data_IF_635762079297
#
_entry.id   IF_635762079297
#
_cell.length_a   1.000
_cell.length_b   1.000
_cell.length_c   1.000
_cell.angle_alpha   90.00
_cell.angle_beta   90.00
_cell.angle_gamma   90.00
#
_symmetry.space_group_name_H-M   'P 1'
#
loop_
_entity.id
_entity.type
_entity.pdbx_description
1 polymer ?
#
# COMPACT_ATOMS: atom_id res chain seq x y z
N UNK A 1 -9.94 29.60 12.77
CA UNK A 1 -8.49 28.91 12.40
C UNK A 1 -7.63 28.74 13.44
N UNK A 2 -7.96 29.27 14.72
CA UNK A 2 -7.30 28.95 16.46
C UNK A 2 -7.56 27.60 16.57
N UNK A 3 -9.04 27.42 16.63
CA UNK A 3 -9.67 25.79 17.07
C UNK A 3 -9.24 24.37 16.20
N UNK A 4 -8.94 24.59 14.74
CA UNK A 4 -8.78 23.65 13.85
C UNK A 4 -7.39 23.15 14.37
N UNK A 5 -6.56 24.40 14.68
CA UNK A 5 -5.05 23.49 15.18
C UNK A 5 -5.20 23.25 16.64
N UNK A 6 -5.65 22.65 17.54
CA UNK A 6 -5.65 22.50 18.38
C UNK A 6 -6.65 21.34 18.83
N UNK A 7 -7.42 20.61 17.42
CA UNK A 7 -7.84 19.46 17.28
C UNK A 7 -6.90 18.22 17.41
N UNK A 8 -6.78 16.75 17.74
CA UNK A 8 -6.47 16.20 17.32
C UNK A 8 -6.61 15.14 16.01
N UNK A 9 -5.69 14.24 15.52
CA UNK A 9 -5.73 13.96 14.38
C UNK A 9 -7.36 13.13 13.85
N UNK A 10 -7.65 12.12 15.19
CA UNK A 10 -8.81 11.64 15.07
C UNK A 10 -10.16 12.53 14.68
N UNK A 11 -10.31 13.99 15.83
CA UNK A 11 -11.12 14.36 15.68
C UNK A 11 -11.17 14.89 14.14
N UNK A 12 -10.24 15.79 13.44
CA UNK A 12 -9.98 16.11 12.42
C UNK A 12 -10.14 15.03 11.60
N UNK A 13 -10.09 14.27 11.13
CA UNK A 13 -10.20 12.85 10.61
C UNK A 13 -11.92 12.77 10.25
N UNK A 14 -13.04 12.81 11.61
CA UNK A 14 -14.22 12.91 11.62
C UNK A 14 -14.90 13.84 11.30
N UNK A 15 -14.19 14.93 11.49
CA UNK A 15 -15.11 16.77 10.63
C UNK A 15 -14.71 16.29 9.35
N UNK A 16 -13.67 15.99 8.63
CA UNK A 16 -13.17 15.76 7.14
C UNK A 16 -14.16 14.61 6.39
N UNK A 17 -14.51 13.22 7.46
CA UNK A 17 -15.42 12.16 6.91
C UNK A 17 -16.84 12.83 7.04
N UNK A 18 -17.20 13.96 7.99
CA UNK A 18 -18.81 13.97 7.99
C UNK A 18 -18.59 15.23 6.84
N UNK A 19 -18.24 15.99 6.72
CA UNK A 19 -18.15 16.89 5.50
C UNK A 19 -17.86 16.40 4.25
N UNK A 20 -17.39 15.19 3.98
CA UNK A 20 -17.38 14.07 2.28
C UNK A 20 -19.14 13.97 2.40
N UNK A 21 -19.76 13.37 3.53
CA UNK A 21 -20.98 12.68 3.47
C UNK A 21 -21.92 13.85 3.59
N UNK A 22 -21.99 14.81 3.73
CA UNK A 22 -22.87 16.28 3.68
C UNK A 22 -22.73 17.10 2.20
N UNK A 23 -21.14 16.98 1.11
CA UNK A 23 -21.50 16.96 0.49
C UNK A 23 -21.70 16.45 -0.80
N UNK A 24 -22.72 14.59 -0.70
CA UNK A 24 -23.14 13.97 -0.97
C UNK A 24 -24.63 14.86 -1.58
N UNK A 25 -25.62 15.19 -0.99
CA UNK A 25 -26.88 15.71 -1.08
C UNK A 25 -26.44 17.23 -1.23
N UNK A 26 -25.75 17.46 -1.48
CA UNK A 26 -25.31 19.11 -2.00
C UNK A 26 -24.81 18.92 -3.30
N UNK A 27 -24.16 18.44 -3.91
CA UNK A 27 -23.94 18.10 -5.42
C UNK A 27 -24.99 17.81 -5.63
N UNK A 28 -25.82 16.50 -5.66
CA UNK A 28 -26.87 16.12 -6.20
C UNK A 28 -28.16 17.32 -6.37
N UNK A 29 -28.46 18.09 -5.11
CA UNK A 29 -28.77 19.51 -5.20
C UNK A 29 -28.52 20.52 -6.31
N UNK A 30 -27.68 20.69 -6.31
CA UNK A 30 -27.20 21.60 -7.08
C UNK A 30 -27.25 21.38 -8.26
N UNK A 31 -26.68 20.10 -8.64
CA UNK A 31 -27.07 19.04 -10.37
C UNK A 31 -28.70 19.57 -10.60
N UNK A 32 -29.23 18.98 -9.52
CA UNK A 32 -30.65 19.17 -9.91
C UNK A 32 -31.29 20.24 -10.18
N UNK A 33 -31.10 21.38 -9.34
CA UNK A 33 -31.20 22.67 -9.85
C UNK A 33 -31.00 23.39 -10.66
N UNK A 34 -29.97 22.90 -11.22
CA UNK A 34 -28.90 23.24 -12.52
C UNK A 34 -29.89 23.06 -13.39
N UNK A 35 -30.75 21.78 -13.48
CA UNK A 35 -31.37 21.26 -14.83
C UNK A 35 -32.76 21.32 -14.88
N UNK A 36 -33.58 22.51 -13.58
CA UNK A 36 -34.74 23.37 -13.56
C UNK A 36 -34.28 24.13 -14.28
N UNK A 37 -33.21 25.23 -14.01
CA UNK A 37 -32.96 26.16 -14.16
C UNK A 37 -32.27 26.58 -15.21
N UNK A 38 -32.64 25.82 -16.41
CA UNK A 38 -31.51 25.62 -17.70
C UNK A 38 -30.03 25.95 -17.27
N UNK A 39 -29.34 26.35 -16.72
CA UNK A 39 -28.10 26.34 -16.61
C UNK A 39 -26.94 24.65 -16.20
N UNK A 40 -27.47 23.99 -17.20
CA UNK A 40 -27.27 22.35 -16.85
C UNK A 40 -25.44 22.60 -16.97
N UNK A 41 -25.17 23.32 -17.77
CA UNK A 41 -23.27 23.39 -18.11
C UNK A 41 -22.64 23.65 -16.79
N UNK A 42 -23.00 24.73 -15.98
CA UNK A 42 -22.73 25.19 -14.62
C UNK A 42 -23.13 24.40 -13.78
N UNK A 43 -23.82 23.70 -14.00
CA UNK A 43 -24.33 22.93 -12.83
C UNK A 43 -23.80 21.67 -12.80
N UNK A 44 -23.36 21.14 -14.17
CA UNK A 44 -22.34 19.59 -14.33
C UNK A 44 -20.65 20.16 -13.46
N UNK A 45 -20.48 21.24 -14.06
CA UNK A 45 -19.31 21.45 -13.47
C UNK A 45 -18.94 21.96 -12.20
N UNK A 46 -19.91 22.62 -11.31
CA UNK A 46 -20.15 22.68 -10.21
C UNK A 46 -20.06 21.52 -9.10
N UNK A 47 -21.28 20.69 -9.70
CA UNK A 47 -20.93 19.59 -9.11
C UNK A 47 -20.10 17.98 -9.21
N UNK A 48 -19.44 18.81 -10.30
CA UNK A 48 -17.91 17.56 -10.79
C UNK A 48 -16.78 18.01 -9.59
N UNK A 49 -17.03 19.64 -9.64
CA UNK A 49 -15.78 19.95 -8.19
C UNK A 49 -16.40 19.83 -6.82
N UNK A 50 -17.42 20.04 -6.67
CA UNK A 50 -17.82 19.65 -5.37
C UNK A 50 -17.91 18.58 -5.03
N UNK A 51 -18.09 16.96 -6.26
CA UNK A 51 -17.94 15.73 -5.79
C UNK A 51 -16.73 15.29 -5.81
N UNK A 52 -15.42 16.35 -6.24
CA UNK A 52 -13.63 16.34 -6.35
C UNK A 52 -13.45 16.58 -4.66
N UNK A 53 -13.86 17.62 -4.78
CA UNK A 53 -13.64 17.77 -3.11
C UNK A 53 -14.59 17.32 -2.06
N UNK A 54 -15.22 16.32 -2.17
CA UNK A 54 -15.40 15.64 -1.37
C UNK A 54 -15.28 14.12 -1.36
N UNK A 55 -14.61 13.59 -2.83
CA UNK A 55 -13.64 12.82 -2.77
C UNK A 55 -12.34 12.79 -1.86
N UNK A 56 -11.65 14.14 -1.92
CA UNK A 56 -10.60 14.49 -1.35
C UNK A 56 -11.03 14.31 0.27
N UNK A 57 -11.84 15.56 0.62
CA UNK A 57 -12.35 15.54 2.18
C UNK A 57 -12.19 13.95 2.50
N UNK A 58 -13.02 13.03 2.04
CA UNK A 58 -12.99 11.14 2.90
C UNK A 58 -11.88 10.98 2.51
N UNK A 59 -10.89 11.19 1.21
CA UNK A 59 -9.56 10.39 1.76
C UNK A 59 -8.54 10.65 2.79
N UNK A 60 -8.88 12.18 2.56
CA UNK A 60 -7.87 12.80 4.17
C UNK A 60 -9.01 12.54 5.65
N UNK A 61 -9.90 12.25 5.76
CA UNK A 61 -10.99 11.71 6.64
C UNK A 61 -10.36 10.51 7.36
N UNK A 62 -10.08 9.66 6.19
CA UNK A 62 -9.73 8.41 6.17
C UNK A 62 -8.29 8.03 6.48
N UNK A 63 -7.31 8.71 6.02
CA UNK A 63 -6.02 8.78 6.34
C UNK A 63 -5.75 9.03 7.63
N UNK A 64 -6.73 9.91 8.46
CA UNK A 64 -6.75 10.28 10.17
C UNK A 64 -7.33 9.73 10.88
N UNK A 65 -8.45 9.04 10.30
CA UNK A 65 -9.47 7.68 11.03
C UNK A 65 -8.47 6.79 11.04
N UNK A 66 -7.44 5.92 10.05
CA UNK A 66 -6.97 4.43 10.12
C UNK A 66 -6.06 4.40 11.19
N UNK A 67 -6.23 3.01 11.64
CA UNK A 67 -5.07 3.15 13.04
C UNK A 67 -3.61 3.11 12.82
N UNK A 68 -2.77 3.28 13.70
CA UNK A 68 -1.35 4.10 13.69
C UNK A 68 -0.23 2.80 14.49
N UNK A 69 0.49 2.32 13.65
CA UNK A 69 1.63 1.53 13.69
C UNK A 69 1.17 0.86 15.62
N UNK A 70 1.49 1.97 16.58
CA UNK A 70 1.50 1.96 18.20
C UNK A 70 0.13 1.05 18.00
N UNK A 71 -1.03 1.73 17.43
CA UNK A 71 -2.38 0.80 18.20
C UNK A 71 -2.41 -0.44 17.70
N UNK A 72 -2.18 -0.60 16.65
CA UNK A 72 -1.56 -2.36 15.67
C UNK A 72 -0.86 -3.08 16.75
N UNK A 73 0.27 -2.75 16.88
CA UNK A 73 1.39 -3.18 17.73
C UNK A 73 0.90 -3.15 19.41
N UNK A 74 -0.51 -2.62 20.17
CA UNK A 74 -1.01 -2.33 21.20
C UNK A 74 -1.77 -3.85 21.37
N UNK A 75 -2.34 -4.03 20.15
CA UNK A 75 -3.83 -5.00 20.00
C UNK A 75 -3.39 -6.55 18.95
N UNK A 76 -2.03 -6.28 18.39
CA UNK A 76 -1.56 -7.51 17.72
C UNK A 76 -0.15 -7.59 18.33
N UNK A 77 -0.17 -8.19 19.18
CA UNK A 77 1.15 -8.79 20.15
C UNK A 77 2.34 -9.87 19.72
N UNK A 78 2.02 -10.11 18.38
CA UNK A 78 2.80 -11.21 17.48
C UNK A 78 3.87 -10.01 17.00
N UNK A 79 4.97 -11.19 16.92
CA UNK A 79 6.34 -10.46 16.29
C UNK A 79 5.80 -9.56 14.99
N UNK A 80 6.26 -8.39 14.65
CA UNK A 80 5.30 -7.89 13.55
C UNK A 80 6.53 -7.99 12.29
N UNK A 81 5.60 -8.06 10.97
CA UNK A 81 6.42 -8.22 9.94
C UNK A 81 6.89 -6.83 9.26
N UNK A 82 8.41 -6.91 8.69
CA UNK A 82 8.74 -5.20 8.29
C UNK A 82 8.90 -5.26 6.92
N UNK A 83 8.75 -4.19 6.59
CA UNK A 83 8.38 -4.13 5.35
C UNK A 83 9.04 -2.80 4.65
N UNK A 84 10.22 -2.49 4.28
CA UNK A 84 11.49 -1.65 4.17
C UNK A 84 11.30 -1.20 2.40
N UNK A 85 11.18 0.09 1.75
CA UNK A 85 11.09 -0.14 0.53
C UNK A 85 11.76 1.42 0.77
N UNK A 86 12.41 1.72 -0.83
CA UNK A 86 12.94 3.38 -0.62
C UNK A 86 12.05 3.89 -0.82
N UNK A 87 12.61 5.45 -0.35
CA UNK A 87 11.61 6.79 -0.42
C UNK A 87 11.81 6.93 -1.79
N UNK A 88 10.51 7.76 -2.27
CA UNK A 88 10.63 8.39 -3.44
C UNK A 88 11.52 9.28 -3.63
N UNK A 89 12.06 9.52 -3.20
CA UNK A 89 13.36 10.71 -3.48
C UNK A 89 15.03 9.52 -3.90
N UNK A 90 14.75 8.33 -3.10
CA UNK A 90 15.74 7.46 -3.56
C UNK A 90 15.28 6.58 -4.96
N UNK A 91 14.05 7.09 -5.40
CA UNK A 91 13.40 6.36 -6.66
C UNK A 91 14.16 6.85 -7.66
N UNK A 92 15.01 6.91 -7.93
CA UNK A 92 15.41 7.53 -9.25
C UNK A 92 15.02 6.52 -10.87
N UNK A 93 14.78 5.76 -10.14
CA UNK A 93 14.98 4.50 -11.34
C UNK A 93 13.71 3.60 -10.86
N UNK A 94 12.77 3.97 -10.17
CA UNK A 94 11.49 3.53 -9.71
C UNK A 94 10.40 4.81 -10.03
N UNK A 95 10.18 5.60 -11.08
CA UNK A 95 9.38 6.30 -11.64
C UNK A 95 8.20 6.18 -11.35
N UNK A 96 7.57 6.76 -10.07
CA UNK A 96 6.46 6.99 -9.53
C UNK A 96 4.89 5.89 -10.19
N UNK A 97 5.05 4.88 -9.73
CA UNK A 97 4.03 4.18 -10.01
C UNK A 97 3.98 3.00 -8.92
N UNK A 98 2.61 3.13 -8.16
CA UNK A 98 2.21 2.58 -6.91
C UNK A 98 2.29 0.94 -7.89
N UNK A 99 2.85 0.27 -7.49
CA UNK A 99 2.89 -0.56 -8.96
C UNK A 99 0.98 -1.26 -8.72
N UNK A 100 0.43 -0.93 -10.02
CA UNK A 100 -0.99 -1.25 -10.28
C UNK A 100 -1.00 -2.28 -11.43
N UNK A 101 -1.13 -3.84 -10.20
CA UNK A 101 -1.25 -5.03 -11.48
C UNK A 101 -2.85 -4.55 -11.95
N UNK A 102 -2.72 -4.23 -13.27
CA UNK A 102 -4.34 -4.50 -13.94
C UNK A 102 -4.52 -5.79 -14.41
N UNK A 103 -5.75 -6.53 -13.75
CA UNK A 103 -6.23 -8.03 -14.21
C UNK A 103 -6.46 -8.13 -15.55
N UNK A 104 -6.45 -9.36 -16.27
CA UNK A 104 -6.86 -8.95 -17.74
C UNK A 104 -8.22 -8.34 -18.30
N UNK A 105 -9.13 -9.14 -17.24
CA UNK A 105 -10.53 -8.29 -17.62
C UNK A 105 -10.38 -6.65 -17.30
N UNK A 106 -9.36 -6.03 -16.88
CA UNK A 106 -9.54 -4.89 -16.78
C UNK A 106 -10.44 -4.20 -15.30
N UNK A 107 -11.21 -5.40 -14.49
CA UNK A 107 -12.13 -4.75 -14.14
C UNK A 107 -11.60 -4.90 -12.60
N UNK A 108 -10.17 -4.98 -12.12
CA UNK A 108 -9.68 -4.89 -10.96
C UNK A 108 -8.00 -4.64 -11.02
N UNK A 109 -7.70 -3.68 -10.26
CA UNK A 109 -6.72 -3.06 -9.61
C UNK A 109 -5.97 -3.45 -8.67
N UNK A 110 -4.64 -4.09 -8.50
CA UNK A 110 -4.40 -4.73 -7.21
C UNK A 110 -2.60 -3.64 -6.91
N UNK A 111 -2.97 -3.21 -6.04
CA UNK A 111 -1.80 -2.06 -5.62
C UNK A 111 -0.46 -3.74 -5.16
N UNK A 112 0.93 -3.78 -5.43
CA UNK A 112 1.66 -4.62 -4.90
C UNK A 112 1.95 -4.62 -3.50
N UNK A 113 1.78 -4.06 -2.58
CA UNK A 113 1.91 -4.01 -0.90
C UNK A 113 0.11 -4.81 -0.63
N UNK A 114 -0.81 -4.54 -1.65
CA UNK A 114 -2.15 -5.42 -1.30
C UNK A 114 -1.81 -7.55 -1.55
N UNK A 115 -0.53 -7.46 -2.30
CA UNK A 115 0.07 -8.64 -2.69
C UNK A 115 0.31 -9.81 -1.34
N UNK A 116 1.15 -8.15 -0.68
CA UNK A 116 2.10 -8.77 0.80
C UNK A 116 1.09 -8.86 1.96
N UNK A 117 -0.19 -8.66 1.84
CA UNK A 117 -0.88 -8.63 3.09
C UNK A 117 -1.25 -9.95 3.67
N UNK A 118 -1.19 -11.58 2.47
CA UNK A 118 -1.06 -12.58 3.32
C UNK A 118 0.35 -13.06 4.48
N UNK A 119 1.06 -12.34 4.64
CA UNK A 119 2.04 -12.10 5.58
C UNK A 119 1.76 -11.29 6.38
N UNK A 120 0.81 -10.54 7.42
CA UNK A 120 -0.13 -10.24 8.09
C UNK A 120 -0.41 -11.97 8.66
N UNK A 121 -0.39 -12.69 8.30
CA UNK A 121 -0.40 -14.45 8.81
C UNK A 121 0.85 -14.72 10.18
N UNK A 122 1.92 -14.00 9.91
CA UNK A 122 3.35 -14.63 10.84
C UNK A 122 2.64 -13.09 11.47
N UNK A 123 2.69 -11.90 11.52
CA UNK A 123 2.66 -10.65 12.55
C UNK A 123 2.13 -9.38 11.42
N UNK A 124 1.36 -8.61 12.22
CA UNK A 124 0.82 -7.06 11.77
C UNK A 124 2.81 -6.93 10.89
N UNK A 125 2.26 -6.40 9.75
CA UNK A 125 3.19 -6.28 8.46
C UNK A 125 3.22 -4.59 8.58
N UNK A 126 4.29 -4.02 9.15
CA UNK A 126 4.20 -2.36 8.86
C UNK A 126 5.18 -1.93 8.20
N UNK A 127 5.10 -0.83 7.68
CA UNK A 127 6.00 -0.26 6.42
C UNK A 127 6.44 1.49 7.26
N UNK A 128 7.38 1.66 7.09
CA UNK A 128 8.06 2.86 6.91
C UNK A 128 8.22 3.88 6.07
N UNK A 129 7.14 5.32 6.25
CA UNK A 129 6.84 5.64 4.78
C UNK A 129 7.41 7.28 5.26
N UNK A 130 8.19 8.02 4.61
CA UNK A 130 8.81 9.40 4.36
C UNK A 130 7.24 10.46 4.76
N UNK A 131 7.41 11.36 6.10
CA UNK A 131 6.79 12.28 6.59
C UNK A 131 6.03 13.33 6.04
N UNK A 132 6.92 13.59 4.34
CA UNK A 132 6.77 14.78 3.36
C UNK A 132 5.32 14.60 3.21
N UNK A 133 4.98 15.75 2.86
CA UNK A 133 3.59 16.49 3.24
C UNK A 133 2.99 15.77 1.60
N UNK A 134 3.31 15.17 0.35
CA UNK A 134 2.92 14.42 -0.42
C UNK A 134 2.77 12.78 -0.47
N UNK A 135 3.41 12.42 0.78
CA UNK A 135 3.08 11.01 0.93
C UNK A 135 2.09 10.92 2.16
N UNK A 136 1.57 11.74 2.64
CA UNK A 136 0.73 11.75 3.79
C UNK A 136 -1.01 12.07 2.94
N UNK A 137 -0.99 12.68 2.01
CA UNK A 137 -1.96 12.78 1.03
C UNK A 137 -2.38 12.01 -0.32
N UNK A 138 -1.10 11.17 -0.91
CA UNK A 138 -1.06 10.54 -1.94
C UNK A 138 -1.71 9.03 -1.31
N UNK A 139 -1.34 8.42 -0.52
CA UNK A 139 -1.71 7.02 -0.14
C UNK A 139 -2.33 6.62 1.56
N UNK A 140 -3.93 7.47 1.51
CA UNK A 140 -4.60 6.79 2.33
C UNK A 140 -4.86 4.75 2.14
N UNK A 141 -5.05 4.33 3.77
CA UNK A 141 -4.77 3.10 4.15
C UNK A 141 -5.74 2.21 3.11
N UNK A 142 -4.83 1.86 2.07
CA UNK A 142 -5.66 0.72 0.86
C UNK A 142 -4.63 -0.81 0.91
N UNK A 143 -5.17 -1.76 2.39
CA UNK A 143 -4.99 -3.03 1.78
C UNK A 143 -3.84 -3.49 2.07
N UNK A 144 -2.38 -3.15 2.43
CA UNK A 144 -0.88 -3.45 2.09
C UNK A 144 -0.61 -3.42 3.96
N UNK A 145 0.24 -2.58 4.13
CA UNK A 145 0.85 -2.43 5.36
C UNK A 145 0.60 -1.19 6.39
N UNK A 146 0.53 -1.84 7.46
CA UNK A 146 0.38 -0.01 8.21
C UNK A 146 1.63 0.50 8.22
N UNK A 147 1.60 1.92 7.53
CA UNK A 147 2.29 3.15 7.48
C UNK A 147 2.62 3.69 8.75
N UNK A 148 3.81 3.86 8.84
CA UNK A 148 4.50 4.75 10.20
C UNK A 148 5.08 5.71 9.36
N UNK A 149 4.79 6.88 9.72
CA UNK A 149 5.61 7.68 9.21
C UNK A 149 6.34 8.66 10.33
N UNK A 150 7.89 8.63 10.23
CA UNK A 150 8.82 9.04 11.00
C UNK A 150 10.04 10.05 10.06
N UNK A 151 9.90 10.83 11.01
CA UNK A 151 11.03 11.76 10.81
C UNK A 151 12.21 11.47 10.27
N UNK A 152 13.04 12.25 9.06
CA UNK A 152 14.00 12.05 8.45
C UNK A 152 14.94 11.80 9.63
N UNK A 153 15.45 12.60 10.60
CA UNK A 153 16.52 12.52 11.53
C UNK A 153 16.08 11.13 12.51
N UNK A 154 14.47 10.51 12.67
CA UNK A 154 14.14 9.45 13.11
C UNK A 154 14.10 7.72 12.76
N UNK A 155 14.48 8.41 11.37
CA UNK A 155 14.42 6.92 10.51
C UNK A 155 14.73 5.46 11.07
N UNK A 156 16.28 5.82 11.02
CA UNK A 156 17.25 4.62 11.39
C UNK A 156 16.82 4.44 12.76
N UNK A 157 17.13 5.24 13.79
CA UNK A 157 16.82 4.38 15.08
C UNK A 157 15.85 3.70 14.91
N UNK A 158 14.10 3.98 14.25
CA UNK A 158 13.01 3.47 13.89
C UNK A 158 13.09 2.32 13.24
N UNK A 159 13.84 1.92 11.91
CA UNK A 159 13.84 1.15 11.36
C UNK A 159 14.49 -0.30 12.15
N UNK A 160 15.68 0.07 13.21
CA UNK A 160 16.64 -0.42 14.09
C UNK A 160 15.53 -1.35 14.68
N UNK A 161 15.10 -0.82 15.74
CA UNK A 161 13.67 -0.92 16.52
C UNK A 161 12.48 -1.93 16.43
N UNK A 162 12.36 -1.99 14.95
CA UNK A 162 11.36 -2.79 14.71
C UNK A 162 12.11 -3.80 14.19
N UNK A 163 13.45 -3.59 13.53
CA UNK A 163 14.13 -4.89 13.16
C UNK A 163 14.32 -6.25 13.96
N UNK A 164 14.57 -5.22 15.51
CA UNK A 164 14.54 -6.30 16.67
C UNK A 164 13.82 -7.06 17.29
N UNK A 165 12.51 -6.46 16.90
CA UNK A 165 11.28 -7.66 16.86
C UNK A 165 10.73 -8.05 16.02
N UNK A 166 11.21 -8.36 14.67
CA UNK A 166 10.48 -8.43 13.87
C UNK A 166 10.76 -10.03 13.39
N UNK A 167 9.42 -10.47 12.86
CA UNK A 167 9.64 -11.74 12.67
C UNK A 167 10.24 -12.06 11.38
N UNK A 168 10.15 -11.65 10.34
CA UNK A 168 10.57 -11.21 8.80
C UNK A 168 10.56 -9.59 8.82
N UNK A 169 11.67 -9.71 7.88
CA UNK A 169 12.01 -8.36 7.25
C UNK A 169 11.16 -8.52 5.48
N UNK A 170 10.55 -8.18 4.76
CA UNK A 170 10.43 -7.35 3.43
C UNK A 170 11.38 -6.57 2.49
N UNK A 171 12.89 -6.17 1.95
CA UNK A 171 13.04 -5.74 1.31
C UNK A 171 13.20 -5.73 0.14
N UNK A 172 13.00 -4.13 -0.32
CA UNK A 172 12.87 -3.82 -1.98
C UNK A 172 14.09 -3.75 -2.32
N UNK A 173 14.53 -4.49 -3.29
CA UNK A 173 16.05 -3.90 -4.25
C UNK A 173 15.81 -2.43 -4.52
N UNK A 174 16.96 -1.69 -4.19
CA UNK A 174 17.46 -0.91 -4.87
C UNK A 174 18.90 -0.35 -5.19
N UNK A 175 19.09 0.90 -4.89
CA UNK A 175 20.52 1.70 -4.90
C UNK A 175 20.95 2.63 -4.54
N UNK A 176 20.41 2.97 -3.29
CA UNK A 176 20.36 4.43 -2.20
C UNK A 176 21.26 3.89 -1.09
N UNK A 177 22.31 4.81 -0.75
CA UNK A 177 22.71 4.75 0.78
C UNK A 177 21.80 4.41 1.63
N UNK A 178 20.37 4.77 1.86
CA UNK A 178 19.89 4.32 2.44
C UNK A 178 19.33 2.61 2.31
N UNK A 179 19.10 2.61 1.37
CA UNK A 179 18.56 0.53 0.79
C UNK A 179 19.53 0.44 1.65
N UNK A 180 21.35 0.37 1.49
CA UNK A 180 22.58 -0.34 1.80
C UNK A 180 22.90 -0.39 3.22
N UNK A 181 22.34 0.69 4.00
CA UNK A 181 21.92 0.68 5.25
C UNK A 181 20.75 -0.23 5.89
N UNK A 182 19.87 0.16 5.36
CA UNK A 182 18.70 -0.61 5.67
C UNK A 182 19.42 -2.59 5.68
N UNK A 183 19.40 -2.63 4.61
CA UNK A 183 20.20 -3.90 4.38
C UNK A 183 21.18 -4.58 5.31
N UNK A 184 22.71 -3.24 5.41
CA UNK A 184 23.71 -3.74 6.80
C UNK A 184 22.99 -4.25 8.00
N UNK A 185 21.44 -3.42 8.35
CA UNK A 185 21.05 -3.53 9.61
C UNK A 185 20.35 -5.27 9.74
N UNK A 186 19.31 -5.23 8.41
CA UNK A 186 18.82 -6.46 8.77
C UNK A 186 19.53 -7.71 8.78
N UNK A 187 20.87 -7.84 8.12
CA UNK A 187 21.55 -8.77 7.69
C UNK A 187 21.95 -8.97 9.41
N UNK A 188 22.48 -7.79 10.41
CA UNK A 188 23.18 -7.48 11.36
C UNK A 188 22.41 -7.84 12.71
N UNK A 189 20.55 -8.03 12.63
CA UNK A 189 19.99 -7.94 13.69
C UNK A 189 18.96 -9.24 13.38
N UNK A 190 18.97 -10.03 11.83
CA UNK A 190 18.12 -11.05 11.62
C UNK A 190 18.43 -11.99 11.29
N UNK A 191 18.02 -13.12 11.31
CA UNK A 191 18.60 -14.51 10.80
C UNK A 191 18.67 -14.49 9.56
N UNK A 192 18.88 -15.34 8.98
CA UNK A 192 19.10 -15.21 6.80
C UNK A 192 17.53 -15.54 6.86
N UNK A 193 16.89 -16.43 7.32
CA UNK A 193 15.63 -17.10 7.08
C UNK A 193 14.29 -16.37 7.52
N UNK A 194 14.73 -15.16 8.00
CA UNK A 194 14.01 -13.85 8.50
C UNK A 194 13.99 -12.76 7.39
N UNK A 195 14.89 -12.96 6.79
CA UNK A 195 14.48 -11.88 5.88
C UNK A 195 14.17 -12.18 4.20
N UNK A 196 13.39 -11.68 3.69
CA UNK A 196 13.00 -11.85 2.26
C UNK A 196 13.26 -10.56 1.73
N UNK A 197 13.94 -10.81 0.43
CA UNK A 197 13.94 -9.81 -1.15
C UNK A 197 12.76 -9.98 -1.71
N UNK A 198 12.66 -8.61 -1.97
CA UNK A 198 11.49 -8.24 -3.23
C UNK A 198 12.02 -7.06 -4.39
N UNK A 199 11.93 -8.27 -5.44
CA UNK A 199 12.75 -7.64 -6.81
C UNK A 199 11.21 -6.80 -7.38
N UNK A 200 11.21 -5.50 -7.78
CA UNK A 200 10.47 -4.75 -8.59
C UNK A 200 10.32 -5.77 -9.85
N UNK A 201 9.15 -5.23 -10.59
CA UNK A 201 8.41 -6.09 -11.57
C UNK A 201 9.52 -6.16 -12.83
N UNK A 202 10.14 -7.22 -13.20
CA UNK A 202 11.39 -7.15 -14.16
C UNK A 202 10.34 -6.96 -15.89
N UNK A 203 8.94 -7.02 -16.09
CA UNK A 203 8.33 -7.88 -16.85
C UNK A 203 7.39 -6.33 -17.10
N UNK A 204 7.45 -5.15 -16.56
CA UNK A 204 6.80 -3.64 -16.67
C UNK A 204 7.78 -2.71 -16.92
N UNK A 205 9.11 -3.07 -16.52
CA UNK A 205 10.76 -2.53 -16.99
C UNK A 205 10.37 -2.53 -18.14
N UNK A 206 10.18 -1.37 -18.98
CA UNK A 206 10.22 -1.29 -20.50
C UNK A 206 11.49 -1.62 -21.38
N UNK A 207 12.23 -1.69 -20.47
CA UNK A 207 13.75 -1.83 -20.99
C UNK A 207 14.30 -2.91 -19.97
N UNK A 208 14.63 -4.21 -20.24
CA UNK A 208 15.39 -4.97 -19.74
C UNK A 208 16.46 -5.13 -19.75
N UNK A 209 17.43 -4.31 -20.29
CA UNK A 209 18.88 -3.77 -19.76
C UNK A 209 18.48 -3.13 -18.67
N UNK A 210 17.91 -1.83 -18.75
CA UNK A 210 17.81 -1.40 -17.18
C UNK A 210 18.04 -2.56 -16.18
N UNK A 211 17.11 -3.00 -15.90
CA UNK A 211 16.35 -3.85 -14.99
C UNK A 211 17.82 -4.70 -14.44
N UNK A 212 18.64 -5.39 -15.28
CA UNK A 212 19.79 -6.56 -15.74
C UNK A 212 20.78 -5.37 -14.79
N UNK A 213 21.22 -3.85 -15.53
CA UNK A 213 22.16 -3.43 -14.56
C UNK A 213 21.35 -3.11 -13.27
N UNK A 214 20.71 -2.97 -12.87
CA UNK A 214 19.79 -2.73 -11.18
C UNK A 214 20.12 -4.05 -10.86
N UNK A 215 20.13 -5.12 -11.26
CA UNK A 215 19.95 -6.17 -10.33
C UNK A 215 21.66 -6.93 -10.28
N UNK A 216 22.27 -6.39 -11.17
CA UNK A 216 23.85 -6.42 -11.42
C UNK A 216 24.63 -5.90 -10.03
N UNK A 217 24.40 -4.55 -10.37
CA UNK A 217 24.66 -3.33 -8.91
C UNK A 217 24.28 -4.31 -7.73
N UNK A 218 23.18 -4.38 -7.54
CA UNK A 218 22.75 -4.87 -6.62
C UNK A 218 22.93 -6.55 -6.02
N UNK A 219 23.51 -6.98 -7.00
CA UNK A 219 24.12 -8.21 -6.76
C UNK A 219 25.82 -8.14 -6.10
N UNK A 220 26.05 -7.11 -6.45
CA UNK A 220 27.70 -6.36 -5.79
C UNK A 220 27.40 -5.98 -4.46
N UNK A 221 26.27 -5.19 -4.29
CA UNK A 221 26.46 -4.69 -3.03
C UNK A 221 25.69 -5.96 -2.01
N UNK A 222 24.82 -6.87 -1.95
CA UNK A 222 24.70 -7.89 -1.99
C UNK A 222 25.23 -8.88 -1.22
N UNK A 223 26.66 -8.80 -2.03
CA UNK A 223 27.94 -9.74 -1.79
C UNK A 223 28.74 -9.18 -1.04
N UNK A 224 28.55 -7.78 -0.62
CA UNK A 224 29.19 -7.24 0.16
C UNK A 224 29.07 -6.75 1.71
N UNK A 225 27.10 -6.96 1.40
CA UNK A 225 26.67 -6.97 2.89
C UNK A 225 26.55 -8.25 3.67
N UNK A 226 26.45 -9.47 2.78
CA UNK A 226 25.83 -10.64 2.75
C UNK A 226 26.83 -11.87 3.02
N UNK A 227 27.86 -11.74 2.27
CA UNK A 227 28.87 -12.73 1.96
C UNK A 227 28.55 -13.86 0.61
N UNK A 228 27.53 -13.93 0.73
CA UNK A 228 27.08 -14.98 -0.61
C UNK A 228 26.34 -14.23 -1.55
N UNK A 229 26.55 -14.46 -2.71
CA UNK A 229 26.21 -14.66 -4.25
C UNK A 229 24.92 -14.67 -4.46
N UNK A 230 23.74 -13.72 -5.25
CA UNK A 230 22.50 -13.96 -5.69
C UNK A 230 22.52 -15.07 -7.01
N UNK A 231 21.54 -16.02 -6.83
CA UNK A 231 21.73 -16.44 -8.03
C UNK A 231 21.72 -15.85 -9.56
N UNK A 232 21.89 -16.41 -10.43
CA UNK A 232 21.54 -15.43 -11.58
C UNK A 232 20.24 -15.32 -11.88
N UNK A 233 19.58 -14.02 -12.65
CA UNK A 233 18.19 -13.58 -12.29
C UNK A 233 17.81 -14.43 -13.35
N UNK A 234 16.60 -15.44 -12.99
CA UNK A 234 15.23 -16.10 -13.87
C UNK A 234 14.78 -15.50 -14.52
N UNK A 235 13.89 -15.54 -15.17
CA UNK A 235 12.81 -15.09 -15.56
C UNK A 235 11.28 -14.63 -15.20
N UNK A 236 11.37 -13.26 -14.67
CA UNK A 236 10.20 -12.81 -13.62
C UNK A 236 10.19 -13.61 -12.83
N UNK A 237 10.99 -13.08 -11.75
CA UNK A 237 11.48 -13.99 -10.40
C UNK A 237 11.33 -12.26 -9.33
N UNK A 238 10.62 -12.46 -8.71
CA UNK A 238 9.96 -11.57 -7.45
C UNK A 238 10.02 -11.34 -5.86
N UNK A 239 10.62 -12.62 -5.47
CA UNK A 239 11.35 -12.80 -4.26
C UNK A 239 12.01 -13.66 -4.49
N UNK A 240 13.21 -13.63 -3.67
CA UNK A 240 14.37 -14.14 -2.68
C UNK A 240 14.32 -14.76 -1.23
N UNK A 241 14.15 -16.44 -1.30
CA UNK A 241 14.35 -16.14 0.12
C UNK A 241 15.81 -16.73 0.92
N UNK A 242 16.32 -16.94 1.99
CA UNK A 242 17.22 -17.63 2.47
C UNK A 242 17.25 -18.46 3.25
N UNK A 243 18.02 -20.05 3.70
CA UNK A 243 18.09 -21.20 3.91
C UNK A 243 18.69 -20.87 5.46
N UNK A 244 18.73 -21.36 6.47
CA UNK A 244 19.50 -20.98 7.86
C UNK A 244 20.70 -20.77 7.85
N UNK A 245 21.40 -21.12 6.69
CA UNK A 245 22.63 -21.11 6.32
C UNK A 245 22.70 -19.45 5.86
N UNK A 246 21.92 -19.46 5.69
CA UNK A 246 21.95 -18.03 4.37
C UNK A 246 22.14 -18.09 2.94
N UNK A 247 21.66 -19.32 2.25
CA UNK A 247 22.02 -19.88 0.73
C UNK A 247 20.68 -19.05 0.00
N UNK A 248 20.31 -18.41 -0.98
CA UNK A 248 19.71 -17.69 -1.54
C UNK A 248 18.77 -18.80 -2.18
N UNK A 249 17.49 -18.94 -2.26
CA UNK A 249 16.84 -19.54 -3.11
C UNK A 249 15.92 -19.00 -3.76
N UNK A 250 15.28 -19.49 -4.90
CA UNK A 250 14.25 -18.78 -5.91
C UNK A 250 12.69 -19.51 -5.36
N UNK A 251 11.42 -18.82 -5.66
CA UNK A 251 10.38 -19.55 -5.75
C UNK A 251 10.57 -21.05 -6.61
N UNK A 252 9.74 -22.07 -6.50
CA UNK A 252 9.55 -22.76 -6.45
C UNK A 252 8.25 -23.03 -7.46
N UNK A 253 8.66 -22.58 -8.84
CA UNK A 253 7.84 -22.26 -9.99
C UNK A 253 8.25 -22.51 -11.26
N UNK A 254 7.53 -23.18 -12.34
CA UNK A 254 8.00 -23.63 -13.26
C UNK A 254 8.18 -22.60 -14.34
N UNK A 255 8.98 -22.90 -15.36
CA UNK A 255 8.83 -21.66 -16.49
C UNK A 255 8.04 -21.53 -17.54
N UNK A 256 7.09 -22.68 -17.44
CA UNK A 256 5.65 -22.68 -18.09
C UNK A 256 4.53 -22.24 -17.06
N UNK A 257 4.73 -22.19 -16.11
CA UNK A 257 3.40 -21.31 -15.54
C UNK A 257 4.41 -19.86 -15.21
N UNK A 258 5.55 -19.29 -15.54
CA UNK A 258 5.84 -18.24 -15.70
C UNK A 258 5.44 -17.64 -16.96
N UNK A 259 5.67 -18.07 -17.76
CA UNK A 259 5.25 -17.99 -19.11
C UNK A 259 3.87 -18.04 -19.42
N UNK A 260 2.86 -19.05 -18.74
CA UNK A 260 1.41 -18.39 -18.73
C UNK A 260 0.84 -17.71 -18.11
N UNK A 261 1.53 -17.31 -16.84
CA UNK A 261 0.78 -16.21 -16.09
C UNK A 261 1.13 -15.02 -16.53
N UNK A 262 2.20 -14.56 -16.87
CA UNK A 262 3.00 -13.78 -17.80
C UNK A 262 2.20 -13.05 -19.06
N UNK A 263 2.56 -13.73 -20.22
CA UNK A 263 1.89 -13.59 -20.87
C UNK A 263 -0.12 -12.87 -21.20
N UNK A 264 -0.23 -13.38 -20.20
CA UNK A 264 -1.96 -13.57 -20.05
C UNK A 264 -2.26 -12.07 -18.99
N UNK A 265 -1.12 -11.36 -18.80
CA UNK A 265 -1.77 -10.15 -17.53
C UNK A 265 -2.20 -10.78 -15.93
N UNK A 266 -1.20 -11.96 -15.81
CA UNK A 266 -2.05 -12.82 -14.37
C UNK A 266 -0.91 -11.97 -13.43
N UNK A 267 -0.36 -11.16 -13.91
CA UNK A 267 0.84 -10.59 -12.75
C UNK A 267 0.61 -10.64 -11.22
N UNK A 268 -0.33 -9.97 -10.97
CA UNK A 268 -0.37 -10.43 -9.46
C UNK A 268 -0.65 -11.76 -8.66
N UNK A 269 -1.12 -12.84 -9.95
CA UNK A 269 -1.33 -13.94 -9.35
C UNK A 269 0.27 -14.94 -9.54
N UNK A 270 0.89 -14.14 -10.62
CA UNK A 270 2.15 -14.89 -10.25
C UNK A 270 3.15 -14.40 -9.23
N UNK A 271 3.39 -13.02 -8.55
CA UNK A 271 3.75 -12.43 -7.82
C UNK A 271 2.87 -13.41 -6.42
N UNK A 272 1.77 -13.44 -6.44
CA UNK A 272 0.83 -14.33 -5.37
C UNK A 272 1.60 -15.66 -5.11
N UNK A 273 1.65 -16.54 -6.16
CA UNK A 273 2.23 -17.91 -6.57
C UNK A 273 3.74 -17.96 -5.62
N UNK A 274 4.53 -16.75 -6.70
CA UNK A 274 6.29 -16.60 -5.70
C UNK A 274 6.13 -16.57 -4.26
N UNK A 275 5.29 -15.68 -3.65
CA UNK A 275 5.14 -14.95 -2.31
C UNK A 275 4.70 -16.26 -1.69
N UNK A 276 3.95 -17.33 -1.72
CA UNK A 276 3.56 -18.46 -1.10
C UNK A 276 4.46 -19.55 -1.13
N UNK A 277 4.62 -19.76 -2.30
CA UNK A 277 6.10 -21.22 -2.84
C UNK A 277 7.42 -20.75 -2.01
N UNK A 278 7.45 -19.46 -1.95
CA UNK A 278 8.98 -18.90 -0.74
C UNK A 278 8.46 -18.95 0.42
N UNK A 279 7.45 -18.68 1.43
CA UNK A 279 7.11 -18.73 2.11
C UNK A 279 6.71 -19.90 2.73
N UNK A 280 6.09 -21.07 1.93
CA UNK A 280 6.51 -22.39 2.36
C UNK A 280 7.13 -23.13 2.87
N UNK A 281 8.42 -22.89 2.51
CA UNK A 281 9.92 -22.95 2.49
C UNK A 281 10.62 -22.46 3.73
N UNK A 282 10.31 -21.20 3.93
CA UNK A 282 10.52 -20.18 4.72
C UNK A 282 9.58 -20.64 6.38
N UNK A 283 8.69 -21.01 6.43
CA UNK A 283 7.58 -21.03 7.35
C UNK A 283 6.39 -21.94 6.87
N UNK A 284 6.64 -23.26 7.46
CA UNK A 284 5.97 -24.39 6.43
C UNK A 284 4.97 -24.27 7.50
N UNK A 285 4.77 -24.06 8.39
CA UNK A 285 4.20 -24.65 9.78
C UNK A 285 2.42 -23.33 9.45
N UNK A 286 2.92 -22.26 8.76
CA UNK A 286 2.10 -20.64 8.66
C UNK A 286 1.08 -21.32 7.55
N UNK A 287 0.02 -21.60 7.71
CA UNK A 287 -0.96 -21.17 6.41
C UNK A 287 -1.20 -19.88 6.15
N UNK A 288 -1.00 -19.08 5.18
CA UNK A 288 -1.41 -17.89 4.43
C UNK A 288 -2.60 -18.14 4.26
N UNK A 289 -3.15 -17.11 5.18
CA UNK A 289 -4.66 -16.59 4.82
C UNK A 289 -4.49 -14.99 4.64
N UNK A 290 -5.97 -14.51 4.17
CA UNK A 290 -5.77 -13.30 4.07
C UNK A 290 -6.64 -12.56 5.59
N UNK A 291 -6.08 -12.02 6.19
CA UNK A 291 -6.28 -11.53 7.20
C UNK A 291 -7.34 -10.49 7.82
N UNK A 292 -8.27 -10.55 8.65
CA UNK A 292 -9.02 -8.98 8.48
C UNK A 292 -7.77 -8.08 9.24
N UNK A 293 -7.62 -7.40 8.53
CA UNK A 293 -6.86 -6.22 8.68
C UNK A 293 -7.74 -5.41 10.35
N UNK A 294 -6.73 -4.81 11.31
CA UNK A 294 -7.48 -3.44 11.86
C UNK A 294 -7.80 -2.60 11.57
N UNK A 295 -8.75 -2.10 12.12
CA UNK A 295 -9.26 -0.37 11.08
C UNK A 295 -10.33 -0.98 10.11
N UNK A 296 -10.34 -2.45 9.54
CA UNK A 296 -11.43 -3.06 8.11
C UNK A 296 -12.35 -2.71 8.45
N UNK A 297 -12.85 -3.00 9.90
CA UNK A 297 -14.51 -2.90 10.15
C UNK A 297 -15.03 -1.53 10.22
N UNK A 298 -14.42 -0.55 10.75
CA UNK A 298 -14.19 0.83 11.08
C UNK A 298 -14.57 1.20 9.57
N UNK A 299 -13.79 1.12 8.94
CA UNK A 299 -13.57 1.74 7.29
C UNK A 299 -15.37 0.99 6.65
N UNK A 300 -15.41 0.05 6.75
CA UNK A 300 -16.69 -0.51 6.33
C UNK A 300 -17.35 -0.02 6.41
N UNK A 301 -17.89 0.39 8.06
CA UNK A 301 -18.99 1.09 8.19
C UNK A 301 -19.52 2.25 7.93
N UNK A 302 -18.03 2.95 7.78
CA UNK A 302 -18.05 4.46 7.52
C UNK A 302 -18.44 4.59 5.88
N UNK A 303 -17.73 3.68 4.96
CA UNK A 303 -18.40 3.16 3.73
C UNK A 303 -19.77 2.97 3.54
N UNK A 304 -20.51 1.96 4.77
CA UNK A 304 -21.77 1.85 4.14
C UNK A 304 -22.41 2.95 5.02
N UNK A 305 -22.21 3.90 5.50
CA UNK A 305 -23.05 5.00 6.08
C UNK A 305 -23.07 5.70 4.91
N UNK A 306 -21.95 6.39 4.32
CA UNK A 306 -21.60 6.96 2.97
C UNK A 306 -22.69 6.32 2.17
N UNK A 307 -22.69 5.27 1.58
CA UNK A 307 -23.24 5.13 0.58
C UNK A 307 -24.86 4.91 0.68
N UNK A 308 -25.26 4.26 2.02
CA UNK A 308 -26.67 4.94 2.23
C UNK A 308 -27.20 6.09 2.68
N UNK A 309 -26.36 7.52 3.14
CA UNK A 309 -26.69 9.07 2.98
C UNK A 309 -26.85 8.74 1.78
N UNK A 310 -25.75 8.49 0.79
CA UNK A 310 -26.03 8.99 -0.67
C UNK A 310 -27.59 8.43 -0.99
N UNK A 311 -27.69 7.18 -1.05
CA UNK A 311 -29.09 6.66 -1.57
C UNK A 311 -30.40 7.81 -0.99
N UNK A 312 -29.95 8.05 0.14
CA UNK A 312 -31.72 8.61 1.09
C UNK A 312 -31.36 9.77 0.41
N UNK A 313 -30.24 10.64 0.19
CA UNK A 313 -30.28 11.63 -0.05
C UNK A 313 -31.19 11.88 -2.01
N UNK A 314 -30.87 10.65 -2.38
CA UNK A 314 -31.63 11.38 -3.71
C UNK A 314 -33.14 11.56 -3.59
N UNK A 315 -34.20 10.59 -3.20
CA UNK A 315 -35.39 10.79 -3.10
C UNK A 315 -36.06 12.20 -2.22
N UNK A 316 -34.88 12.83 -1.02
CA UNK A 316 -34.59 14.09 -0.11
C UNK A 316 -34.36 15.39 -1.10
N UNK A 317 -33.43 15.07 -2.00
CA UNK A 317 -33.39 16.35 -2.56
C UNK A 317 -34.55 16.44 -4.30
N UNK A 318 -34.92 15.24 -4.12
CA UNK A 318 -36.24 15.74 -5.30
C UNK A 318 -37.50 16.31 -4.53
N UNK A 319 -37.63 15.53 -3.60
CA UNK A 319 -38.87 16.15 -2.49
C UNK A 319 -38.86 17.73 -2.52
N UNK A 320 -38.19 17.77 -1.81
CA UNK A 320 -37.31 19.55 -1.71
C UNK A 320 -37.25 20.18 -2.69
N UNK A 321 -37.27 19.79 -4.04
CA UNK A 321 -37.26 20.53 -5.37
C UNK A 321 -39.19 20.63 -5.76
N UNK A 322 -39.69 19.48 -5.76
CA UNK A 322 -40.80 19.21 -5.68
C UNK A 322 -41.42 20.72 -4.70
N UNK A 323 -41.36 21.27 -3.62
CA UNK A 323 -41.69 22.06 -2.88
C UNK A 323 -41.41 23.70 -2.80
N UNK A 324 -40.22 23.59 -3.76
CA UNK A 324 -39.59 24.62 -3.94
C UNK A 324 -40.52 25.34 -5.24
N UNK A 325 -40.24 24.52 -6.15
CA UNK A 325 -40.91 24.63 -7.08
C UNK A 325 -42.56 24.73 -7.32
N UNK A 326 -43.55 25.04 -6.22
CA UNK A 326 -44.68 25.06 -5.89
C UNK A 326 -44.71 26.19 -5.24
#
# INVERSE_FOLDING_TARGET
MSLYRSLTPRTKGWVAYSASVLLIPLTLSVFLLAIMGDYVLIGVVVSVLLFGVGILLYNYGESLLAPTVKEVLEKDTRPPVIFLRPFEKDLHFVEDQEDIFIDPSGTRSTRFEELLTPLNSLGPLISIADPSTKGRFAGTHHGGAYREYVSVDDWQARVTELLRKATLAVLIVGQSDGITWEFAQARKLLLPQSILLCLPDVMRISNKSSYEHIYRDFTEQFKRIFGSELPPLESATYFIGFDPQGSPFFPDISEEDIEKLSKNGFTSLLVSHQLNSVLHRLRPDVKLRRQRLIGTVSKRWRLGILILFGLTSIPLSILLLVVIWR
#
